data_IF_626163405554
#
_entry.id   IF_626163405554
#
_cell.length_a   1.000
_cell.length_b   1.000
_cell.length_c   1.000
_cell.angle_alpha   90.00
_cell.angle_beta   90.00
_cell.angle_gamma   90.00
#
_symmetry.space_group_name_H-M   'P 1'
#
loop_
_entity.id
_entity.type
_entity.pdbx_description
1 polymer ?
#
# COMPACT_ATOMS: atom_id res chain seq x y z
N UNK A 1 -14.91 8.87 5.58
CA UNK A 1 -14.97 8.38 7.11
C UNK A 1 -15.42 6.58 6.54
N UNK A 2 -15.50 6.20 7.80
CA UNK A 2 -16.12 4.61 8.36
C UNK A 2 -17.50 3.63 7.79
N UNK A 3 -18.39 5.10 7.96
CA UNK A 3 -19.36 4.34 6.78
C UNK A 3 -19.62 4.60 5.30
N UNK A 4 -18.87 5.45 4.89
CA UNK A 4 -18.91 5.03 3.42
C UNK A 4 -17.85 4.09 3.15
N UNK A 5 -16.82 3.28 3.66
CA UNK A 5 -16.46 1.87 3.31
C UNK A 5 -17.20 1.11 4.08
N UNK A 6 -17.91 1.22 4.97
CA UNK A 6 -18.92 0.32 5.55
C UNK A 6 -20.05 0.18 4.55
N UNK A 7 -20.55 0.61 3.51
CA UNK A 7 -21.82 1.02 2.75
C UNK A 7 -20.97 -0.11 1.47
N UNK A 8 -19.73 0.66 1.63
CA UNK A 8 -19.30 -0.61 0.02
C UNK A 8 -18.99 -1.91 0.30
N UNK A 9 -18.30 -1.48 1.24
CA UNK A 9 -17.93 -3.23 1.82
C UNK A 9 -19.31 -4.16 2.05
N UNK A 10 -20.68 -2.85 2.56
CA UNK A 10 -22.11 -3.75 2.50
C UNK A 10 -22.48 -4.27 0.86
N UNK A 11 -22.32 -3.71 0.15
CA UNK A 11 -22.68 -3.51 -1.00
C UNK A 11 -22.34 -4.77 -1.54
N UNK A 12 -20.74 -4.76 -1.82
CA UNK A 12 -19.64 -6.71 -1.91
C UNK A 12 -20.31 -7.63 -1.36
N UNK A 13 -20.48 -7.59 -0.25
CA UNK A 13 -21.39 -8.54 0.93
C UNK A 13 -22.83 -8.94 0.46
N UNK A 14 -23.27 -8.54 0.05
CA UNK A 14 -24.64 -8.35 -0.27
C UNK A 14 -24.80 -8.88 -2.26
N UNK A 15 -24.09 -8.60 -2.82
CA UNK A 15 -23.87 -8.64 -4.38
C UNK A 15 -23.33 -10.46 -4.80
N UNK A 16 -22.16 -10.35 -4.06
CA UNK A 16 -21.31 -11.48 -4.14
C UNK A 16 -20.36 -12.27 -3.01
N UNK A 17 -21.27 -11.53 -2.10
CA UNK A 17 -20.73 -12.50 -0.40
C UNK A 17 -19.36 -12.34 -0.11
N UNK A 18 -19.03 -12.48 0.53
CA UNK A 18 -17.69 -12.66 1.28
C UNK A 18 -16.76 -13.43 2.05
N UNK A 19 -15.98 -14.67 1.85
CA UNK A 19 -16.03 -15.85 1.99
C UNK A 19 -15.31 -15.65 3.21
N UNK A 20 -15.24 -16.77 4.46
CA UNK A 20 -15.24 -16.86 5.69
C UNK A 20 -13.67 -17.07 5.82
N UNK A 21 -13.62 -15.76 6.31
CA UNK A 21 -11.87 -15.90 7.11
C UNK A 21 -11.62 -14.87 6.02
N UNK A 22 -11.93 -14.39 4.54
CA UNK A 22 -11.25 -13.25 3.63
C UNK A 22 -11.03 -12.27 4.57
N UNK A 23 -9.43 -11.68 4.16
CA UNK A 23 -8.95 -10.51 4.06
C UNK A 23 -9.63 -8.55 3.84
N UNK A 24 -10.08 -8.54 4.27
CA UNK A 24 -10.92 -7.24 3.86
C UNK A 24 -9.54 -6.02 4.95
N UNK A 25 -9.17 -5.40 3.50
CA UNK A 25 -7.97 -4.54 4.12
C UNK A 25 -8.62 -3.13 3.81
N UNK A 26 -8.38 -2.26 4.33
CA UNK A 26 -8.58 -0.16 3.99
C UNK A 26 -6.88 0.32 4.56
N UNK A 27 -6.97 1.34 3.47
CA UNK A 27 -5.78 2.17 4.02
C UNK A 27 -6.19 3.40 4.23
N UNK A 28 -5.69 3.45 5.24
CA UNK A 28 -6.14 5.19 5.75
C UNK A 28 -5.39 6.21 5.74
N UNK A 29 -4.84 7.19 5.70
CA UNK A 29 -4.01 8.63 6.06
C UNK A 29 -4.13 8.65 7.94
N UNK A 30 -3.21 8.58 8.76
CA UNK A 30 -3.13 8.54 10.28
C UNK A 30 -3.79 9.86 10.17
N UNK A 31 -3.45 10.94 9.75
CA UNK A 31 -4.43 12.69 10.03
C UNK A 31 -5.96 12.30 10.18
N UNK A 32 -6.48 11.65 9.34
CA UNK A 32 -8.25 10.83 9.42
C UNK A 32 -9.09 9.89 10.35
N UNK A 33 -7.79 9.62 10.59
CA UNK A 33 -8.22 8.38 11.85
C UNK A 33 -8.69 8.88 13.11
N UNK A 34 -9.59 7.72 14.12
CA UNK A 34 -9.68 7.93 15.57
C UNK A 34 -10.30 6.94 15.85
N UNK A 35 -10.01 6.42 17.24
CA UNK A 35 -10.44 5.44 17.78
C UNK A 35 -12.37 4.85 17.20
N UNK A 36 -12.82 5.80 17.54
CA UNK A 36 -14.18 5.42 16.40
C UNK A 36 -13.92 4.84 15.36
N UNK A 37 -13.36 5.55 14.72
CA UNK A 37 -13.29 5.32 13.35
C UNK A 37 -12.69 3.97 13.20
N UNK A 38 -12.42 3.47 13.50
CA UNK A 38 -11.20 2.06 13.80
C UNK A 38 -12.94 1.09 13.97
N UNK A 39 -13.24 1.23 15.40
CA UNK A 39 -14.28 0.58 15.81
C UNK A 39 -15.45 0.73 14.72
N UNK A 40 -15.92 1.57 14.19
CA UNK A 40 -16.98 1.65 12.61
C UNK A 40 -16.23 0.75 11.20
N UNK A 41 -14.86 0.29 11.65
CA UNK A 41 -14.45 -0.70 10.50
C UNK A 41 -14.64 -1.71 10.99
N UNK A 42 -14.45 -2.46 11.81
CA UNK A 42 -14.28 -3.19 12.47
C UNK A 42 -15.70 -4.14 12.69
N UNK A 43 -16.50 -3.54 13.10
CA UNK A 43 -17.92 -3.62 12.99
C UNK A 43 -18.53 -3.52 11.67
N UNK A 44 -17.96 -3.08 10.67
CA UNK A 44 -18.15 -3.45 9.32
C UNK A 44 -17.73 -4.51 8.74
N UNK A 45 -16.80 -4.82 9.14
CA UNK A 45 -15.75 -6.61 8.76
C UNK A 45 -14.72 -6.52 8.27
N UNK A 46 -14.06 -5.04 8.23
CA UNK A 46 -12.42 -5.17 8.08
C UNK A 46 -11.61 -5.93 9.02
N UNK A 47 -10.52 -6.07 8.59
CA UNK A 47 -9.82 -7.37 9.04
C UNK A 47 -8.20 -6.34 9.55
N UNK A 48 -7.68 -6.04 8.44
CA UNK A 48 -6.40 -5.16 8.60
C UNK A 48 -6.24 -3.53 7.71
N UNK A 49 -5.75 -2.86 8.80
CA UNK A 49 -5.60 -1.62 8.42
C UNK A 49 -3.97 -1.04 7.99
N UNK A 50 -4.05 -0.43 6.73
CA UNK A 50 -2.76 -0.01 6.48
C UNK A 50 -2.84 1.84 6.53
N UNK A 51 -1.26 1.83 7.22
CA UNK A 51 -1.74 3.64 7.27
C UNK A 51 -0.15 3.98 7.22
N UNK A 52 -0.48 4.91 6.55
CA UNK A 52 0.78 5.48 5.35
C UNK A 52 1.19 6.98 6.29
N UNK A 53 2.61 6.16 6.92
CA UNK A 53 3.48 7.26 7.72
C UNK A 53 4.61 7.42 6.96
N UNK A 54 5.16 7.16 6.12
CA UNK A 54 6.03 7.45 4.96
C UNK A 54 7.31 7.65 5.76
N UNK A 55 7.54 8.96 6.39
CA UNK A 55 8.71 8.75 7.74
C UNK A 55 8.11 9.62 8.80
N UNK A 56 9.02 9.44 9.64
CA UNK A 56 9.06 10.01 11.41
C UNK A 56 9.68 11.68 11.16
N UNK A 57 11.04 11.45 9.52
CA UNK A 57 10.98 13.12 9.70
C UNK A 57 10.76 14.10 8.76
N UNK A 58 10.36 14.81 9.56
CA UNK A 58 10.00 16.09 9.11
C UNK A 58 9.98 16.60 7.63
N UNK A 59 11.80 16.75 7.82
CA UNK A 59 12.18 17.40 6.49
C UNK A 59 12.14 16.41 5.54
N UNK A 60 11.97 15.40 5.40
CA UNK A 60 11.73 14.40 4.84
C UNK A 60 9.87 14.22 4.03
N UNK A 61 9.33 14.47 4.84
CA UNK A 61 7.90 14.32 4.82
C UNK A 61 7.42 16.04 4.10
N UNK A 62 8.39 17.01 4.07
CA UNK A 62 8.23 18.02 3.43
C UNK A 62 8.66 18.38 1.90
N UNK A 63 9.65 17.27 1.75
CA UNK A 63 10.06 16.71 0.81
C UNK A 63 9.22 16.20 -0.23
N UNK A 64 8.54 15.01 0.49
CA UNK A 64 7.25 14.29 0.21
C UNK A 64 6.02 15.27 -0.43
N UNK A 65 5.83 16.31 0.53
CA UNK A 65 5.13 17.44 0.25
C UNK A 65 3.69 16.69 1.02
N UNK A 66 4.24 15.87 2.37
CA UNK A 66 3.27 15.32 3.28
C UNK A 66 3.01 15.98 4.72
N UNK A 67 2.07 16.38 5.15
CA UNK A 67 1.91 16.75 6.32
C UNK A 67 1.28 15.72 7.03
N UNK A 68 2.38 15.54 8.12
CA UNK A 68 1.71 14.33 9.51
C UNK A 68 2.44 15.06 10.36
N UNK A 69 1.12 15.04 11.85
CA UNK A 69 1.68 15.71 13.01
C UNK A 69 2.96 14.67 13.31
N UNK A 70 3.90 15.21 13.73
CA UNK A 70 4.70 14.09 14.64
C UNK A 70 3.93 13.19 15.61
N UNK A 71 4.63 11.90 15.20
CA UNK A 71 4.40 11.04 16.36
C UNK A 71 2.71 10.52 16.14
N UNK A 72 1.49 10.79 15.50
CA UNK A 72 0.86 10.72 14.47
C UNK A 72 0.69 9.22 14.10
N UNK A 73 1.05 8.68 13.47
CA UNK A 73 1.16 7.60 12.89
C UNK A 73 1.41 6.39 13.90
N UNK A 74 2.04 6.41 14.44
CA UNK A 74 2.51 5.45 15.75
C UNK A 74 1.31 5.23 16.68
N UNK A 75 0.42 6.67 16.84
CA UNK A 75 -0.34 6.49 17.79
C UNK A 75 -1.69 6.27 17.33
N UNK A 76 -1.89 6.06 15.58
CA UNK A 76 -2.76 5.61 15.09
C UNK A 76 -3.03 4.44 14.71
N UNK A 77 -1.21 3.87 14.66
CA UNK A 77 -1.08 2.58 14.75
C UNK A 77 -1.82 1.83 16.08
N UNK A 78 -1.45 2.45 17.52
CA UNK A 78 -1.63 2.12 18.24
C UNK A 78 -3.13 1.96 18.77
N UNK A 79 -3.97 3.23 18.33
CA UNK A 79 -5.84 2.84 18.50
C UNK A 79 -5.51 2.14 17.68
N UNK A 80 -5.27 1.71 16.21
CA UNK A 80 -6.09 0.52 15.52
C UNK A 80 -5.90 -1.04 16.09
N UNK A 81 -4.75 -0.98 17.30
CA UNK A 81 -4.24 -2.12 17.87
C UNK A 81 -5.43 -2.43 18.97
N UNK A 82 -5.39 -0.68 19.85
CA UNK A 82 -6.56 -0.91 20.88
C UNK A 82 -8.03 -1.13 20.51
N UNK A 83 -8.64 -0.37 19.41
CA UNK A 83 -9.63 -1.27 19.02
C UNK A 83 -10.11 -2.52 18.40
N UNK A 84 -8.86 -3.34 18.14
CA UNK A 84 -9.27 -4.87 18.15
C UNK A 84 -8.32 -5.24 16.65
N UNK A 85 -8.28 -4.35 16.03
CA UNK A 85 -7.33 -4.59 14.33
C UNK A 85 -5.85 -6.12 14.95
N UNK A 86 -6.34 -7.51 14.52
CA UNK A 86 -5.42 -8.03 14.54
C UNK A 86 -3.89 -7.68 13.51
N UNK A 87 -4.44 -6.90 12.47
CA UNK A 87 -3.23 -6.68 11.32
C UNK A 87 -3.39 -5.32 11.11
N UNK A 88 -2.05 -4.52 11.34
CA UNK A 88 -1.79 -3.19 10.95
C UNK A 88 -0.24 -3.57 10.51
N UNK A 89 -0.46 -2.31 9.47
CA UNK A 89 0.54 -2.20 8.66
C UNK A 89 1.00 -0.50 8.86
N UNK A 90 1.91 -0.38 8.66
CA UNK A 90 2.62 1.02 8.59
C UNK A 90 3.20 1.11 7.24
N UNK A 91 3.47 2.03 6.27
CA UNK A 91 3.72 2.73 5.30
C UNK A 91 5.37 3.37 5.09
N UNK A 92 5.82 3.04 5.15
CA UNK A 92 7.04 3.91 4.88
C UNK A 92 7.91 3.90 3.32
N UNK A 93 8.73 5.20 3.11
CA UNK A 93 9.35 5.79 2.18
C UNK A 93 10.36 6.18 2.23
N UNK A 94 11.63 5.77 1.65
CA UNK A 94 12.93 5.81 1.60
C UNK A 94 13.54 5.54 0.13
N UNK A 95 14.58 6.23 0.08
CA UNK A 95 14.90 7.06 -0.78
C UNK A 95 14.75 8.73 -1.46
N UNK A 96 14.05 9.08 -0.33
CA UNK A 96 13.72 10.90 -0.62
C UNK A 96 15.03 11.13 -0.80
N UNK A 97 14.75 12.41 -1.92
CA UNK A 97 16.19 13.42 -1.97
C UNK A 97 16.29 14.45 -0.45
N UNK A 98 17.73 14.31 -0.50
CA UNK A 98 18.18 14.72 0.64
C UNK A 98 17.92 14.07 1.94
N UNK A 99 17.37 12.98 2.24
CA UNK A 99 17.15 11.49 3.40
C UNK A 99 18.71 11.24 3.52
N UNK A 100 19.15 11.27 4.85
CA UNK A 100 19.89 10.83 5.59
C UNK A 100 19.80 8.97 5.89
N UNK A 101 20.62 8.08 6.65
CA UNK A 101 20.35 7.02 7.04
C UNK A 101 20.06 6.73 8.28
N UNK A 102 20.06 8.13 9.04
CA UNK A 102 19.65 8.54 10.55
C UNK A 102 18.09 9.14 10.20
N UNK A 103 17.60 9.70 8.80
CA UNK A 103 16.26 9.78 9.04
C UNK A 103 15.65 8.56 8.69
N UNK A 104 16.30 7.26 8.32
CA UNK A 104 15.67 5.83 7.56
C UNK A 104 15.60 5.21 9.17
N UNK A 105 16.80 5.64 9.98
CA UNK A 105 16.87 4.52 11.08
C UNK A 105 15.67 5.25 12.69
N UNK A 106 15.42 6.62 12.35
CA UNK A 106 14.38 7.54 13.18
C UNK A 106 13.16 7.05 12.69
N UNK A 107 12.69 6.51 11.49
CA UNK A 107 11.64 5.83 10.71
C UNK A 107 11.38 5.00 11.23
N UNK A 108 12.45 3.62 11.27
CA UNK A 108 12.27 2.73 11.71
C UNK A 108 11.93 2.23 13.20
N UNK A 109 12.94 2.86 14.29
CA UNK A 109 12.60 3.26 15.26
C UNK A 109 11.16 3.64 15.80
N UNK A 110 10.35 4.43 15.10
CA UNK A 110 8.81 4.62 14.84
C UNK A 110 7.84 3.67 14.62
N UNK A 111 8.48 3.38 13.67
CA UNK A 111 7.73 1.26 13.16
C UNK A 111 7.76 0.50 14.10
N UNK A 112 8.78 0.35 14.94
CA UNK A 112 8.95 -0.34 15.82
C UNK A 112 8.08 -0.32 17.39
N UNK A 113 8.04 1.03 17.18
CA UNK A 113 7.48 1.75 18.61
C UNK A 113 5.74 1.72 18.56
N UNK A 114 5.24 1.19 17.11
CA UNK A 114 4.11 1.48 16.97
C UNK A 114 3.63 -0.01 17.22
N UNK A 115 4.51 -0.81 17.45
CA UNK A 115 3.97 -2.38 17.95
C UNK A 115 2.88 -2.93 16.46
N UNK A 116 3.29 -3.25 15.14
CA UNK A 116 2.54 -3.25 14.31
C UNK A 116 3.31 -4.86 13.49
N UNK A 117 2.63 -5.31 13.23
CA UNK A 117 2.39 -6.67 12.61
C UNK A 117 3.28 -7.09 11.22
N UNK A 118 3.29 -5.69 10.69
CA UNK A 118 3.72 -5.64 8.95
C UNK A 118 4.09 -4.01 8.49
N UNK A 119 5.13 -4.01 7.87
CA UNK A 119 5.89 -2.77 7.15
C UNK A 119 6.04 -2.78 5.94
N UNK A 120 5.48 -2.28 5.01
CA UNK A 120 5.72 -1.90 3.61
C UNK A 120 6.52 -0.74 3.66
N UNK A 121 7.98 -0.85 2.81
CA UNK A 121 8.93 0.03 2.68
C UNK A 121 9.18 0.44 1.27
N UNK A 122 8.92 1.46 0.51
CA UNK A 122 9.26 1.59 -0.76
C UNK A 122 10.17 2.68 -1.40
N UNK A 123 10.90 2.21 -2.37
CA UNK A 123 11.81 3.75 -2.61
C UNK A 123 11.45 4.23 -3.59
N UNK A 124 11.58 5.45 -3.51
CA UNK A 124 10.82 6.35 -3.85
C UNK A 124 11.23 6.54 -5.43
N UNK A 125 10.13 6.27 -5.99
CA UNK A 125 9.78 6.58 -7.68
C UNK A 125 9.31 7.93 -8.00
N UNK A 126 10.38 8.41 -8.88
CA UNK A 126 9.85 9.81 -9.17
C UNK A 126 8.85 9.76 -10.65
N UNK A 127 8.15 9.92 -10.59
CA UNK A 127 7.05 9.49 -11.75
C UNK A 127 6.98 10.62 -12.49
N UNK A 128 6.97 10.31 -13.67
CA UNK A 128 6.84 11.42 -14.66
C UNK A 128 5.66 12.30 -15.10
N UNK A 129 5.50 13.30 -15.14
CA UNK A 129 4.00 14.55 -15.09
C UNK A 129 4.20 14.88 -13.13
N UNK A 130 4.85 14.18 -12.44
CA UNK A 130 4.68 14.96 -11.10
C UNK A 130 5.57 15.92 -10.77
N UNK A 131 5.16 17.03 -9.50
CA UNK A 131 5.56 18.21 -9.07
C UNK A 131 7.03 17.69 -9.05
N UNK A 132 7.43 16.66 -8.26
CA UNK A 132 8.79 16.16 -8.11
C UNK A 132 9.87 15.78 -9.07
N UNK A 133 9.40 15.38 -10.70
CA UNK A 133 9.82 14.92 -11.84
C UNK A 133 10.15 16.85 -12.12
N UNK A 134 9.75 17.48 -11.98
CA UNK A 134 9.78 19.11 -12.42
C UNK A 134 11.01 19.55 -11.52
N UNK A 135 10.72 19.20 -10.44
CA UNK A 135 12.08 19.78 -9.68
C UNK A 135 13.30 19.18 -10.18
N UNK A 136 13.03 17.93 -10.15
CA UNK A 136 14.56 16.70 -10.51
C UNK A 136 14.84 17.54 -11.93
N UNK A 137 13.98 17.43 -12.46
CA UNK A 137 14.09 18.21 -14.53
C UNK A 137 15.05 19.32 -14.07
N UNK A 138 14.41 20.50 -13.20
CA UNK A 138 15.21 22.04 -12.92
C UNK A 138 16.72 21.80 -12.29
N UNK A 139 16.85 20.87 -11.35
CA UNK A 139 18.12 20.60 -10.68
C UNK A 139 17.86 21.09 -9.22
N UNK A 140 16.52 21.10 -8.83
CA UNK A 140 16.18 21.96 -7.51
C UNK A 140 16.84 20.33 -6.58
N UNK A 141 16.11 19.15 -7.04
CA UNK A 141 16.11 17.96 -6.31
C UNK A 141 17.04 17.04 -7.12
N UNK A 142 17.78 16.04 -6.05
CA UNK A 142 18.58 15.32 -7.04
C UNK A 142 18.17 13.88 -6.46
N UNK A 143 18.26 13.09 -7.41
CA UNK A 143 17.45 11.78 -7.21
C UNK A 143 18.51 11.18 -6.22
N UNK A 144 18.14 10.14 -5.51
CA UNK A 144 18.93 9.08 -4.82
C UNK A 144 19.48 8.32 -5.27
N UNK A 145 20.92 8.05 -5.60
CA UNK A 145 21.74 7.17 -6.22
C UNK A 145 21.70 5.54 -5.71
N UNK A 146 21.41 4.48 -7.00
CA UNK A 146 21.02 3.45 -6.93
C UNK A 146 21.50 2.64 -5.90
N UNK A 147 23.28 2.59 -5.34
CA UNK A 147 23.69 2.37 -4.58
C UNK A 147 23.04 2.30 -2.82
N UNK A 148 23.02 3.77 -3.19
CA UNK A 148 22.64 4.54 -2.04
C UNK A 148 21.34 3.90 -1.29
N UNK A 149 19.93 3.23 -2.49
CA UNK A 149 18.93 3.00 -2.51
C UNK A 149 19.05 1.23 -1.91
N UNK A 150 20.16 0.43 -2.18
CA UNK A 150 20.36 -0.81 -1.82
C UNK A 150 20.94 -1.16 -0.55
N UNK A 151 22.20 0.12 -0.10
CA UNK A 151 22.13 0.15 0.83
C UNK A 151 21.36 0.47 2.40
N UNK A 152 20.79 1.44 1.79
CA UNK A 152 18.95 1.42 2.69
C UNK A 152 17.97 0.55 2.63
N UNK A 153 17.69 -0.41 1.95
CA UNK A 153 17.19 -1.74 1.76
C UNK A 153 17.51 -2.71 2.45
N UNK A 154 19.21 -2.87 2.64
CA UNK A 154 19.58 -3.83 2.74
C UNK A 154 19.63 -3.14 4.87
N UNK A 155 19.85 -2.25 5.10
CA UNK A 155 19.61 -1.28 6.37
C UNK A 155 18.34 -1.68 6.89
N UNK A 156 17.42 -1.34 6.37
CA UNK A 156 15.42 -1.54 6.73
C UNK A 156 15.85 -3.15 6.77
N UNK A 157 16.04 -4.33 5.94
CA UNK A 157 16.03 -5.44 6.26
C UNK A 157 16.50 -6.13 7.53
N UNK A 158 18.01 -5.31 7.42
CA UNK A 158 18.39 -5.86 8.96
C UNK A 158 17.65 -5.59 10.49
N UNK A 159 17.19 -4.54 10.13
CA UNK A 159 16.53 -4.15 11.27
C UNK A 159 15.13 -4.58 11.69
N UNK A 160 14.55 -4.65 10.65
CA UNK A 160 13.05 -5.44 11.01
C UNK A 160 13.53 -7.09 10.93
N UNK A 161 14.47 -7.42 10.16
CA UNK A 161 14.77 -8.78 10.54
C UNK A 161 15.52 -9.15 12.17
N UNK A 162 15.85 -8.29 13.07
CA UNK A 162 16.49 -8.55 14.51
C UNK A 162 15.43 -7.93 15.05
N UNK A 163 14.08 -7.35 14.80
CA UNK A 163 12.80 -6.99 15.61
C UNK A 163 12.12 -8.34 14.96
N UNK A 164 12.51 -9.14 14.48
CA UNK A 164 11.28 -10.46 14.38
C UNK A 164 10.06 -10.75 13.14
N UNK A 165 11.08 -9.22 11.89
CA UNK A 165 10.04 -9.12 11.17
C UNK A 165 10.95 -10.42 9.23
N UNK A 166 9.72 -11.20 9.06
CA UNK A 166 10.47 -11.96 7.53
C UNK A 166 10.10 -11.12 6.55
N UNK A 167 10.91 -11.07 6.07
CA UNK A 167 10.89 -10.70 4.36
C UNK A 167 9.88 -11.52 3.60
N UNK A 168 8.67 -11.50 3.05
CA UNK A 168 7.96 -12.15 2.19
C UNK A 168 7.81 -11.89 0.58
N UNK A 169 7.76 -10.77 0.73
CA UNK A 169 8.18 -9.99 -0.55
C UNK A 169 8.81 -8.61 -0.95
N UNK A 170 9.03 -8.11 -2.15
CA UNK A 170 10.18 -6.97 -2.58
C UNK A 170 9.74 -5.87 -1.58
N UNK A 171 9.12 -5.82 -1.15
CA UNK A 171 8.48 -4.22 -0.44
C UNK A 171 8.39 -4.42 0.85
N UNK A 172 7.33 -5.72 1.48
CA UNK A 172 7.11 -5.85 2.35
C UNK A 172 7.50 -6.79 3.43
N UNK A 173 7.66 -6.65 4.41
CA UNK A 173 8.18 -7.70 5.70
C UNK A 173 7.17 -7.54 7.00
N UNK A 174 6.46 -9.07 7.24
CA UNK A 174 5.73 -9.47 8.19
C UNK A 174 6.27 -10.15 9.40
N UNK A 175 5.23 -9.74 10.31
CA UNK A 175 5.91 -11.06 12.16
C UNK A 175 5.05 -12.40 11.33
N UNK A 176 5.31 -13.82 11.80
CA UNK A 176 4.54 -14.27 11.79
C UNK A 176 3.22 -14.75 11.51
N UNK A 177 2.40 -14.86 10.17
CA UNK A 177 0.84 -14.90 10.18
C UNK A 177 0.46 -13.20 9.63
N UNK A 178 1.17 -12.43 9.66
CA UNK A 178 1.11 -11.06 10.06
C UNK A 178 1.00 -10.31 8.20
N UNK A 179 1.56 -11.27 7.23
CA UNK A 179 1.80 -11.43 5.84
C UNK A 179 0.21 -10.89 5.11
N UNK A 180 0.34 -9.80 4.09
CA UNK A 180 -0.90 -9.70 3.75
C UNK A 180 -1.38 -9.89 2.24
N UNK A 181 -2.21 -11.16 2.01
CA UNK A 181 -2.79 -11.92 1.68
C UNK A 181 -3.46 -11.61 -0.08
N UNK A 182 -3.42 -10.23 0.14
CA UNK A 182 -3.81 -9.76 -1.27
C UNK A 182 -2.37 -9.33 -2.07
N UNK A 183 -1.76 -9.00 -1.51
CA UNK A 183 0.05 -8.93 -1.89
C UNK A 183 0.41 -10.44 -2.47
N UNK A 184 0.43 -11.39 -1.81
CA UNK A 184 0.47 -12.28 -1.96
C UNK A 184 -0.01 -13.33 -3.18
N UNK A 185 -1.69 -12.80 -3.24
CA UNK A 185 -2.14 -12.71 -4.31
C UNK A 185 -1.70 -12.66 -5.65
N UNK A 186 -0.84 -11.53 -5.86
CA UNK A 186 -0.59 -11.01 -6.89
C UNK A 186 0.54 -12.01 -7.05
N UNK A 187 1.83 -12.46 -6.20
CA UNK A 187 2.59 -12.89 -6.69
C UNK A 187 2.58 -14.45 -6.73
N UNK A 188 1.55 -14.79 -6.28
CA UNK A 188 0.82 -16.00 -7.04
C UNK A 188 0.21 -16.10 -8.36
N UNK A 189 0.08 -15.02 -8.90
CA UNK A 189 -0.75 -15.51 -10.09
C UNK A 189 -2.22 -15.81 -10.20
N UNK A 190 -2.95 -15.26 -8.89
CA UNK A 190 -4.57 -15.29 -8.48
C UNK A 190 -5.40 -14.41 -9.57
N UNK A 191 -6.16 -15.04 -9.59
CA UNK A 191 -7.32 -13.66 -10.59
C UNK A 191 -7.64 -12.25 -9.18
N UNK A 192 -7.50 -11.35 -9.89
CA UNK A 192 -8.67 -10.04 -8.92
C UNK A 192 -8.97 -8.72 -9.66
N UNK A 193 -9.96 -8.66 -9.20
CA UNK A 193 -10.95 -7.11 -10.25
C UNK A 193 -10.51 -5.76 -9.66
N UNK A 194 -10.32 -5.21 -10.60
CA UNK A 194 -10.19 -3.60 -10.17
C UNK A 194 -11.47 -2.86 -10.18
N UNK A 195 -11.99 -2.33 -8.88
CA UNK A 195 -13.38 -1.90 -8.92
C UNK A 195 -12.91 -0.10 -8.43
N UNK A 196 -12.90 1.00 -9.59
CA UNK A 196 -13.03 1.85 -9.44
C UNK A 196 -12.08 2.50 -10.64
N UNK A 197 -12.13 4.29 -10.87
CA UNK A 197 -11.30 4.86 -11.88
C UNK A 197 -10.36 4.28 -11.86
N UNK A 198 -9.57 3.91 -13.05
CA UNK A 198 -8.08 3.58 -13.30
C UNK A 198 -7.87 2.16 -12.98
N UNK A 199 -8.28 1.91 -12.41
CA UNK A 199 -8.44 0.57 -11.74
C UNK A 199 -8.00 -0.79 -12.53
N UNK A 200 -6.98 -1.88 -12.31
CA UNK A 200 -6.73 -2.71 -13.05
C UNK A 200 -7.41 -3.86 -12.40
N UNK A 201 -7.60 -4.90 -13.35
CA UNK A 201 -7.69 -6.56 -13.23
C UNK A 201 -7.12 -7.22 -14.10
N UNK A 202 -6.78 -8.64 -13.48
CA UNK A 202 -6.23 -10.08 -14.01
C UNK A 202 -7.56 -11.15 -13.73
N UNK A 203 -7.71 -11.45 -14.52
CA UNK A 203 -8.54 -12.46 -14.78
C UNK A 203 -8.05 -13.36 -15.86
N UNK A 204 -7.37 -15.26 -15.46
CA UNK A 204 -7.12 -15.46 -16.43
C UNK A 204 -5.84 -15.36 -17.61
N UNK A 205 -6.44 -15.28 -18.78
CA UNK A 205 -5.55 -14.82 -19.76
C UNK A 205 -5.82 -13.34 -19.76
N UNK A 206 -6.59 -12.54 -19.01
CA UNK A 206 -7.03 -11.18 -19.73
C UNK A 206 -6.60 -10.12 -19.05
N UNK A 207 -5.82 -8.86 -18.86
CA UNK A 207 -5.75 -8.02 -17.87
C UNK A 207 -6.67 -6.68 -18.41
N UNK A 208 -7.01 -5.99 -17.84
CA UNK A 208 -7.49 -4.55 -18.29
C UNK A 208 -7.40 -3.58 -17.27
N UNK A 209 -8.14 -2.28 -17.79
CA UNK A 209 -7.81 -1.52 -16.59
C UNK A 209 -9.26 -0.34 -17.22
N UNK A 210 -9.83 0.16 -16.08
CA UNK A 210 -11.11 0.96 -16.47
C UNK A 210 -10.51 2.61 -17.12
N UNK A 211 -11.60 3.25 -17.28
CA UNK A 211 -11.20 4.33 -17.58
C UNK A 211 -10.31 5.46 -16.57
N UNK A 212 -9.45 6.26 -16.58
CA UNK A 212 -8.99 7.00 -15.24
C UNK A 212 -9.81 8.22 -14.94
N UNK A 213 -10.67 8.69 -15.45
CA UNK A 213 -11.62 10.19 -15.54
C UNK A 213 -13.31 9.51 -14.96
N UNK A 214 -12.72 9.87 -13.47
CA UNK A 214 -14.05 9.59 -12.44
C UNK A 214 -15.49 9.81 -13.29
N UNK A 215 -15.72 10.87 -13.96
CA UNK A 215 -16.97 11.01 -14.72
C UNK A 215 -17.14 10.19 -15.72
N UNK A 216 -16.38 9.68 -16.40
CA UNK A 216 -16.25 8.96 -17.07
C UNK A 216 -16.80 7.41 -16.90
N UNK A 217 -16.01 6.88 -15.78
CA UNK A 217 -16.05 5.97 -15.51
C UNK A 217 -17.61 6.02 -14.94
N UNK A 218 -17.84 6.60 -14.15
CA UNK A 218 -19.54 6.75 -13.63
C UNK A 218 -20.30 6.59 -14.74
N UNK A 219 -20.10 7.00 -16.12
CA UNK A 219 -21.08 7.22 -17.06
C UNK A 219 -21.74 5.91 -17.72
N UNK A 220 -19.97 4.84 -17.82
CA UNK A 220 -20.04 3.23 -18.31
C UNK A 220 -20.88 2.72 -17.00
N UNK A 221 -20.54 2.81 -15.98
CA UNK A 221 -21.12 1.90 -14.88
C UNK A 221 -22.67 2.15 -14.93
N UNK A 222 -23.34 3.78 -14.97
CA UNK A 222 -24.59 4.06 -14.67
C UNK A 222 -25.56 2.99 -15.97
N UNK A 223 -24.55 3.28 -17.28
CA UNK A 223 -24.84 2.98 -18.42
C UNK A 223 -25.21 0.96 -18.67
N UNK A 224 -24.88 0.82 -17.52
CA UNK A 224 -24.34 -0.78 -17.10
C UNK A 224 -23.17 -1.71 -18.40
N UNK A 225 -22.59 -0.43 -18.84
CA UNK A 225 -21.22 -1.07 -19.42
C UNK A 225 -20.26 -1.00 -18.60
N UNK A 226 -19.46 -1.96 -18.66
CA UNK A 226 -17.89 -2.58 -18.05
C UNK A 226 -17.11 -1.38 -18.71
N UNK A 227 -16.46 -0.31 -17.39
CA UNK A 227 -15.72 0.66 -17.77
C UNK A 227 -14.41 0.74 -18.36
N UNK A 228 -14.22 -0.55 -18.95
CA UNK A 228 -12.74 -0.66 -19.77
C UNK A 228 -12.49 0.20 -20.72
N UNK A 229 -11.14 0.85 -20.21
CA UNK A 229 -10.04 1.41 -21.19
C UNK A 229 -9.64 0.52 -22.28
N UNK A 230 -8.66 -0.01 -21.81
CA UNK A 230 -7.74 -0.91 -22.93
C UNK A 230 -7.80 -2.20 -22.18
N UNK A 231 -7.34 -3.39 -22.58
CA UNK A 231 -7.61 -5.03 -22.43
C UNK A 231 -6.37 -5.28 -22.91
N UNK A 232 -5.16 -6.46 -22.69
CA UNK A 232 -4.28 -7.30 -23.13
C UNK A 232 -5.11 -8.65 -23.19
N UNK A 233 -4.67 -9.82 -23.95
CA UNK A 233 -5.08 -10.94 -23.98
C UNK A 233 -3.26 -11.37 -23.90
N UNK A 234 -3.11 -12.05 -22.49
CA UNK A 234 -1.79 -13.11 -22.90
C UNK A 234 -1.47 -13.92 -23.26
N UNK A 235 -0.71 -14.52 -23.85
CA UNK A 235 -0.62 -15.96 -24.65
C UNK A 235 0.20 -16.82 -23.67
N UNK A 236 -0.06 -17.78 -23.79
CA UNK A 236 0.76 -19.38 -22.93
C UNK A 236 1.69 -19.29 -23.02
N UNK A 237 2.84 -18.21 -23.24
CA UNK A 237 4.18 -17.86 -23.55
C UNK A 237 4.24 -16.82 -22.02
N UNK A 238 3.86 -15.35 -22.23
CA UNK A 238 3.77 -14.46 -21.58
C UNK A 238 3.22 -14.69 -20.65
N UNK A 239 2.30 -15.74 -20.18
CA UNK A 239 2.02 -16.17 -18.73
C UNK A 239 3.29 -17.01 -17.85
N UNK A 240 3.82 -17.87 -19.00
CA UNK A 240 4.78 -19.03 -18.46
C UNK A 240 5.97 -18.00 -17.85
N UNK A 241 6.27 -16.81 -18.79
CA UNK A 241 7.64 -15.81 -17.93
C UNK A 241 7.03 -15.22 -17.34
N UNK A 242 5.45 -15.03 -16.71
CA UNK A 242 5.67 -13.89 -15.65
C UNK A 242 5.32 -14.78 -14.52
N UNK A 243 4.65 -15.93 -14.68
CA UNK A 243 4.96 -17.02 -13.68
C UNK A 243 6.00 -17.39 -13.08
N UNK A 244 7.26 -17.88 -13.74
CA UNK A 244 8.41 -17.90 -13.46
C UNK A 244 9.42 -16.29 -12.78
N UNK A 245 9.19 -15.22 -13.89
CA UNK A 245 9.43 -14.19 -12.90
C UNK A 245 8.45 -13.54 -11.39
N UNK A 246 7.58 -13.96 -11.19
CA UNK A 246 6.66 -13.95 -9.78
C UNK A 246 7.05 -14.89 -9.15
N UNK A 247 7.59 -16.01 -9.40
CA UNK A 247 8.24 -17.60 -8.05
C UNK A 247 9.82 -16.97 -8.07
N UNK A 248 10.06 -16.34 -8.48
CA UNK A 248 11.66 -15.98 -8.14
C UNK A 248 11.46 -14.93 -7.45
N UNK A 249 10.88 -14.03 -7.00
CA UNK A 249 10.65 -13.33 -5.77
C UNK A 249 10.01 -14.03 -4.39
#
# INVERSE_FOLDING_TARGET
GASGLAQVLGYVRKSFGIAPGAEVTTESNPESTSPEFFEGLLEAGYTRVSLGMQSASSRVLQVLERRHTPGRPVDAAKEARAAGFEHVNLDMIYGTPGETDDDVRATLEAVLAAEVDHVSAYSLIVEDGTAMARKVRRGELRVTDEDVLASRYALIDGVLSVAGFDWYEVSNWARPDGECRHNLGYWRDHDWWGAGPGAHSHLGDRRFFNVKHPARYTQHCTAGALPIAEEEHLSPHDRHVEKVMLGLR
#
